data_IF_121443723115
#
_entry.id   IF_121443723115
#
_cell.length_a   1.000
_cell.length_b   1.000
_cell.length_c   1.000
_cell.angle_alpha   90.00
_cell.angle_beta   90.00
_cell.angle_gamma   90.00
#
_symmetry.space_group_name_H-M   'P 1'
#
loop_
_entity.id
_entity.type
_entity.pdbx_description
1 polymer ?
#
# COMPACT_ATOMS: atom_id res chain seq x y z
N UNK A 1 5.84 -3.61 16.92
CA UNK A 1 5.15 -2.65 15.72
C UNK A 1 6.17 -1.08 16.00
N UNK A 2 7.58 -1.00 16.41
CA UNK A 2 8.24 0.25 17.68
C UNK A 2 9.11 1.06 16.11
N UNK A 3 9.11 0.11 15.45
CA UNK A 3 10.83 0.70 14.32
C UNK A 3 10.42 0.96 12.97
N UNK A 4 9.61 1.24 12.73
CA UNK A 4 9.18 1.19 11.08
C UNK A 4 7.56 1.42 10.98
N UNK A 5 7.06 2.92 11.48
CA UNK A 5 5.76 3.06 11.80
C UNK A 5 5.11 2.72 10.44
N UNK A 6 4.04 2.76 10.01
CA UNK A 6 3.26 2.53 8.89
C UNK A 6 3.56 1.50 7.51
N UNK A 7 4.51 0.95 7.70
CA UNK A 7 4.65 -0.25 6.69
C UNK A 7 4.24 -1.48 6.83
N UNK A 8 3.33 -1.72 7.58
CA UNK A 8 1.75 -2.43 8.29
C UNK A 8 0.98 -2.15 8.23
N UNK A 9 -0.24 -2.41 7.24
CA UNK A 9 -1.37 -2.21 7.34
C UNK A 9 -1.87 -3.30 6.53
N UNK A 10 -3.47 -3.16 6.23
CA UNK A 10 -4.50 -3.72 5.29
C UNK A 10 -4.63 -3.12 4.48
N UNK A 11 -4.22 -3.71 3.08
CA UNK A 11 -4.52 -3.30 1.77
C UNK A 11 -6.19 -4.21 0.68
N UNK A 12 -6.41 -3.67 0.09
CA UNK A 12 -7.24 -3.89 -0.87
C UNK A 12 -6.92 -3.31 -2.68
N UNK A 13 -7.35 -4.76 -3.27
CA UNK A 13 -6.58 -4.32 -4.61
C UNK A 13 -7.68 -4.94 -5.73
N UNK A 14 -7.76 -3.94 -6.60
CA UNK A 14 -8.48 -4.34 -7.43
C UNK A 14 -7.70 -4.79 -8.82
N UNK A 15 -7.45 -5.52 -9.23
CA UNK A 15 -6.49 -5.45 -10.84
C UNK A 15 -7.60 -5.30 -11.85
N UNK A 16 -9.08 -4.89 -12.08
CA UNK A 16 -9.90 -4.39 -13.06
C UNK A 16 -9.59 -2.92 -13.36
N UNK A 17 -9.90 -2.09 -12.02
CA UNK A 17 -9.57 -1.31 -12.42
C UNK A 17 -8.21 -0.43 -11.93
N UNK A 18 -7.76 -1.28 -11.26
CA UNK A 18 -5.74 -0.99 -11.09
C UNK A 18 -6.36 -0.26 -9.52
N UNK A 19 -7.41 -0.30 -8.78
CA UNK A 19 -7.39 0.18 -7.81
C UNK A 19 -7.26 0.08 -6.42
N UNK A 20 -6.49 0.59 -5.58
CA UNK A 20 -5.86 -0.29 -3.80
C UNK A 20 -6.55 1.24 -3.30
N UNK A 21 -6.75 0.57 -2.00
CA UNK A 21 -7.44 1.33 -0.48
C UNK A 21 -6.31 0.77 0.43
N UNK A 22 -5.78 1.10 1.38
CA UNK A 22 -5.19 1.15 2.95
C UNK A 22 -6.00 1.49 3.86
N UNK A 23 -5.99 0.26 4.82
CA UNK A 23 -6.95 0.20 6.25
C UNK A 23 -6.22 0.68 7.10
N UNK A 24 -6.46 1.09 8.33
CA UNK A 24 -6.25 0.69 9.71
C UNK A 24 -6.09 -0.99 10.16
N UNK A 25 -5.00 -1.40 10.82
CA UNK A 25 -5.01 -2.52 10.90
C UNK A 25 -5.46 -2.97 12.33
N UNK A 26 -5.61 -1.80 13.23
CA UNK A 26 -6.12 -1.83 14.41
C UNK A 26 -7.77 -1.63 14.04
N UNK A 27 -8.16 -0.72 13.60
CA UNK A 27 -9.84 -0.72 13.67
C UNK A 27 -10.56 -1.19 12.35
N UNK A 28 -9.73 -1.20 11.07
CA UNK A 28 -10.21 -1.74 9.79
C UNK A 28 -10.92 -0.31 9.40
N UNK A 29 -10.79 0.73 9.71
CA UNK A 29 -11.27 2.08 8.87
C UNK A 29 -10.27 2.28 8.25
N UNK A 30 -11.02 2.70 7.03
CA UNK A 30 -10.06 3.29 5.54
C UNK A 30 -9.58 4.49 6.02
N UNK A 31 -8.11 4.38 5.05
CA UNK A 31 -7.13 5.65 5.30
C UNK A 31 -7.48 6.61 3.89
N UNK A 32 -8.59 6.37 3.20
CA UNK A 32 -8.76 7.06 2.21
C UNK A 32 -8.88 8.49 2.40
N UNK A 33 -9.40 8.95 3.67
CA UNK A 33 -9.67 10.62 3.63
C UNK A 33 -8.21 10.65 3.98
N UNK A 34 -7.21 9.77 4.42
CA UNK A 34 -5.90 10.24 4.55
C UNK A 34 -4.84 9.92 3.40
N UNK A 35 -5.31 9.99 2.38
CA UNK A 35 -5.01 9.90 1.18
C UNK A 35 -4.14 8.34 0.52
N UNK A 36 -5.17 7.41 1.14
CA UNK A 36 -4.26 5.74 1.54
C UNK A 36 -4.87 5.34 0.11
N UNK A 37 -5.07 5.92 -0.99
CA UNK A 37 -5.96 5.69 -2.06
C UNK A 37 -5.29 6.36 -3.54
N UNK A 38 -5.24 4.83 -4.28
CA UNK A 38 -5.38 5.54 -5.86
C UNK A 38 -5.17 4.24 -6.71
N UNK A 39 -4.11 4.28 -7.60
CA UNK A 39 -4.25 3.26 -8.79
C UNK A 39 -2.62 2.86 -8.37
N UNK A 40 -2.68 1.09 -8.76
CA UNK A 40 -1.53 0.83 -8.83
C UNK A 40 -1.20 0.49 -9.93
N UNK A 41 0.15 0.06 -10.08
CA UNK A 41 0.76 -1.38 -11.63
C UNK A 41 1.69 -2.21 -11.07
N UNK A 42 1.75 -2.94 -11.54
CA UNK A 42 2.74 -3.87 -11.76
C UNK A 42 3.79 -3.79 -13.24
N UNK A 43 5.12 -3.83 -13.25
CA UNK A 43 5.58 -3.42 -14.81
C UNK A 43 5.45 -4.31 -15.31
N UNK A 44 5.48 -4.35 -16.35
CA UNK A 44 5.67 -5.45 -17.41
C UNK A 44 6.70 -6.59 -17.09
N UNK A 45 8.11 -6.46 -16.72
CA UNK A 45 8.77 -7.20 -16.01
C UNK A 45 9.00 -7.57 -14.83
N UNK A 46 7.70 -6.99 -14.10
CA UNK A 46 7.19 -7.86 -12.49
C UNK A 46 8.46 -7.51 -11.96
N UNK A 47 9.26 -6.52 -11.98
CA UNK A 47 9.87 -5.96 -11.22
C UNK A 47 9.92 -4.67 -10.12
N UNK A 48 8.93 -4.23 -10.25
CA UNK A 48 8.40 -3.59 -9.58
C UNK A 48 6.88 -2.86 -9.48
N UNK A 49 6.23 -2.68 -8.51
CA UNK A 49 5.30 -2.05 -8.18
C UNK A 49 5.21 -0.46 -7.55
N UNK A 50 4.34 -0.45 -8.42
CA UNK A 50 4.24 1.78 -8.32
C UNK A 50 2.31 2.02 -7.88
N UNK A 51 2.51 2.56 -6.96
CA UNK A 51 1.44 3.62 -6.31
C UNK A 51 1.38 4.69 -6.77
N UNK A 52 0.10 5.46 -7.31
CA UNK A 52 0.09 6.48 -7.51
C UNK A 52 -1.35 7.17 -6.89
N UNK A 53 -1.22 7.65 -5.79
CA UNK A 53 -2.58 8.24 -4.90
C UNK A 53 -3.40 9.63 -5.78
N UNK A 54 -4.03 9.57 -5.33
CA UNK A 54 -5.25 10.40 -6.04
C UNK A 54 -5.37 11.70 -5.10
N UNK A 55 -4.56 11.68 -4.09
CA UNK A 55 -4.52 12.94 -3.27
C UNK A 55 -3.12 13.61 -3.73
N UNK A 56 -2.45 13.09 -4.82
CA UNK A 56 -1.54 13.37 -5.27
C UNK A 56 -0.04 13.30 -4.58
N UNK A 57 1.10 13.90 -5.50
CA UNK A 57 2.58 13.81 -4.45
C UNK A 57 3.31 12.45 -5.51
N UNK A 58 4.46 12.38 -5.16
CA UNK A 58 5.52 10.91 -5.81
C UNK A 58 5.06 9.78 -5.28
N UNK A 59 4.75 9.48 -6.50
CA UNK A 59 4.50 7.97 -6.71
C UNK A 59 5.43 6.98 -5.50
N UNK A 60 5.06 5.93 -4.97
CA UNK A 60 5.63 5.05 -4.22
C UNK A 60 6.16 4.14 -5.03
N UNK A 61 6.95 3.82 -5.92
CA UNK A 61 8.03 2.91 -6.57
C UNK A 61 8.32 1.73 -4.90
N UNK A 62 7.85 0.77 -5.39
CA UNK A 62 8.32 -0.49 -4.68
C UNK A 62 9.26 -1.51 -5.80
N UNK A 63 10.29 -2.27 -5.04
CA UNK A 63 10.92 -3.28 -5.60
C UNK A 63 10.37 -4.52 -5.45
N UNK A 64 9.90 -5.76 -6.27
CA UNK A 64 8.66 -6.81 -5.68
C UNK A 64 10.39 -7.85 -5.65
N UNK A 65 9.85 -8.86 -4.52
CA UNK A 65 10.97 -9.54 -4.11
C UNK A 65 9.78 -11.29 -4.24
N UNK A 66 8.77 -11.28 -3.97
CA UNK A 66 7.69 -12.06 -4.23
C UNK A 66 6.43 -11.67 -4.31
N UNK A 67 6.23 -12.58 -5.08
CA UNK A 67 4.48 -11.80 -5.71
C UNK A 67 3.65 -13.58 -6.47
N UNK A 68 2.59 -14.31 -5.25
CA UNK A 68 2.17 -15.32 -5.70
C UNK A 68 0.77 -15.18 -4.51
N UNK A 69 -0.09 -16.15 -4.64
CA UNK A 69 -1.52 -16.36 -3.94
C UNK A 69 -1.25 -16.29 -2.68
N UNK A 70 -0.28 -16.70 -1.73
CA UNK A 70 0.17 -16.90 -0.63
C UNK A 70 1.21 -15.28 0.24
N UNK A 71 2.26 -14.98 -0.88
CA UNK A 71 2.88 -14.07 -0.46
C UNK A 71 2.72 -12.74 -1.21
N UNK A 72 2.75 -11.47 -0.84
CA UNK A 72 3.07 -10.44 -1.60
C UNK A 72 4.33 -9.50 -0.72
N UNK A 73 6.07 -9.84 -1.38
CA UNK A 73 6.93 -9.18 -0.60
C UNK A 73 7.56 -7.87 -1.43
N UNK A 74 7.79 -6.88 -0.73
CA UNK A 74 8.68 -5.68 -1.40
C UNK A 74 9.65 -4.93 -0.72
N UNK A 75 10.72 -4.98 -0.94
CA UNK A 75 11.78 -4.16 -0.21
C UNK A 75 11.62 -2.28 -1.02
N UNK A 76 12.24 -1.68 -0.19
CA UNK A 76 12.40 -0.37 0.08
C UNK A 76 13.68 -0.04 0.46
N UNK A 77 14.24 1.24 0.78
CA UNK A 77 15.02 2.16 1.64
C UNK A 77 14.69 3.61 1.91
N UNK A 78 14.94 3.26 3.05
CA UNK A 78 14.49 4.10 4.16
C UNK A 78 15.33 4.95 4.65
N UNK A 79 15.02 6.28 5.10
CA UNK A 79 16.18 6.22 6.69
C UNK A 79 15.86 5.04 7.95
N UNK A 80 17.01 5.14 8.87
CA UNK A 80 17.06 3.41 9.69
C UNK A 80 16.08 4.17 10.77
N UNK A 81 15.03 3.39 11.16
CA UNK A 81 14.13 3.49 11.99
C UNK A 81 13.04 4.41 11.28
N UNK A 82 13.08 5.18 10.33
CA UNK A 82 11.99 5.92 9.07
C UNK A 82 12.64 7.56 9.94
N UNK A 83 13.14 7.44 10.77
CA UNK A 83 14.08 9.02 11.46
C UNK A 83 15.06 9.55 10.42
N UNK A 84 14.53 10.82 9.62
CA UNK A 84 15.33 11.54 8.89
C UNK A 84 16.84 11.99 9.61
N UNK A 85 17.97 11.79 8.94
CA UNK A 85 19.15 11.73 9.02
C UNK A 85 19.61 10.96 9.32
N UNK A 86 18.94 9.74 9.65
CA UNK A 86 19.61 8.52 10.31
C UNK A 86 20.18 7.91 8.74
N UNK A 87 21.27 7.26 8.69
CA UNK A 87 21.57 5.98 8.03
C UNK A 87 20.50 5.26 6.93
N UNK A 88 20.62 5.40 5.86
CA UNK A 88 19.72 4.58 4.99
C UNK A 88 19.89 3.04 5.04
N UNK A 89 18.97 2.44 5.56
CA UNK A 89 18.64 0.89 5.39
C UNK A 89 17.99 0.32 4.27
N UNK A 90 17.55 -0.97 4.41
CA UNK A 90 16.58 -1.53 3.25
C UNK A 90 15.82 -2.67 4.33
N UNK A 91 14.51 -2.33 4.13
CA UNK A 91 13.61 -3.12 4.92
C UNK A 91 13.02 -4.10 3.92
N UNK A 92 12.33 -5.14 4.19
CA UNK A 92 11.45 -6.13 3.55
C UNK A 92 10.23 -5.74 4.14
N UNK A 93 9.29 -5.67 3.26
CA UNK A 93 8.14 -5.92 3.69
C UNK A 93 6.89 -6.84 3.45
N UNK A 94 6.52 -7.76 3.84
CA UNK A 94 6.32 -9.43 3.94
C UNK A 94 4.23 -8.89 4.10
N UNK A 95 3.94 -9.21 3.37
CA UNK A 95 2.00 -9.15 3.55
C UNK A 95 1.82 -10.46 2.48
N UNK A 96 0.25 -11.21 3.67
CA UNK A 96 -0.15 -12.48 3.37
C UNK A 96 -1.64 -12.28 2.86
N UNK A 97 -2.41 -13.01 2.27
CA UNK A 97 -3.85 -12.90 2.79
C UNK A 97 -4.43 -12.69 4.38
N UNK A 98 -5.33 -11.74 3.69
CA UNK A 98 -6.05 -11.07 5.36
C UNK A 98 -6.92 -11.93 5.92
N UNK A 99 -6.76 -12.37 7.07
CA UNK A 99 -7.54 -13.71 8.09
C UNK A 99 -7.82 -12.73 9.16
N UNK A 100 -8.04 -11.07 9.69
CA UNK A 100 -8.28 -10.51 10.40
C UNK A 100 -9.79 -10.33 10.61
N UNK A 101 -10.83 -9.66 12.09
CA UNK A 101 -11.82 -9.81 12.13
C UNK A 101 -12.45 -8.90 11.14
N UNK A 102 -11.97 -7.87 10.22
CA UNK A 102 -12.26 -6.74 9.88
C UNK A 102 -13.11 -7.10 8.69
N UNK A 103 -14.73 -6.65 8.18
CA UNK A 103 -15.29 -7.00 6.51
C UNK A 103 -14.47 -5.80 5.29
N UNK A 104 -13.06 -5.97 4.54
CA UNK A 104 -12.83 -4.91 4.24
C UNK A 104 -13.39 -4.98 2.70
N UNK A 105 -13.85 -3.36 2.12
CA UNK A 105 -14.45 -3.32 1.15
C UNK A 105 -14.18 -1.82 0.99
N UNK A 106 -13.86 -1.81 -0.64
CA UNK A 106 -13.57 -0.28 -0.98
C UNK A 106 -14.57 0.71 -0.70
N UNK A 107 -13.98 1.62 0.03
CA UNK A 107 -14.75 2.51 0.06
C UNK A 107 -15.65 3.39 -0.61
N UNK A 108 -17.07 3.79 -0.53
CA UNK A 108 -18.38 4.43 -1.61
C UNK A 108 -17.39 5.34 -2.20
N UNK A 109 -17.26 5.76 -3.78
CA UNK A 109 -17.13 7.36 -3.70
C UNK A 109 -18.47 8.07 -4.29
N UNK A 110 -18.30 9.12 -3.60
CA UNK A 110 -19.59 10.13 -4.38
C UNK A 110 -18.82 10.41 -6.33
N UNK A 111 -20.23 9.28 -6.73
CA UNK A 111 -20.21 10.08 -7.59
C UNK A 111 -19.94 11.00 -8.56
N UNK A 112 -19.19 11.55 -9.70
CA UNK A 112 -18.62 12.36 -9.89
C UNK A 112 -19.82 12.00 -10.62
N UNK A 113 -21.12 13.10 -10.80
CA UNK A 113 -22.00 13.29 -11.82
C UNK A 113 -21.44 14.00 -12.61
N UNK A 114 -20.39 14.09 -13.76
CA UNK A 114 -20.24 14.71 -14.88
C UNK A 114 -21.63 15.15 -15.75
N UNK A 115 -22.26 16.73 -15.42
CA UNK A 115 -22.96 17.16 -16.53
C UNK A 115 -22.03 17.88 -17.25
#
# INVERSE_FOLDING_TARGET
MERYPGVVGISIWDASSNRFEYFDPATGLSRRTQGGEGYFLITGDRRHQINAFDAGGKPLVRRLEVLNEHEFTYSRVVPRNMVDGNPNVTIRVVHTPYVGPFSIHFSERESTSTR
#
